data_IF_871486178401
#
_entry.id   IF_871486178401
#
_cell.length_a   1.000
_cell.length_b   1.000
_cell.length_c   1.000
_cell.angle_alpha   90.00
_cell.angle_beta   90.00
_cell.angle_gamma   90.00
#
_symmetry.space_group_name_H-M   'P 1'
#
loop_
_entity.id
_entity.type
_entity.pdbx_description
1 polymer ?
#
# COMPACT_ATOMS: atom_id res chain seq x y z
N UNK A 1 23.14 15.27 30.02
CA UNK A 1 22.64 14.23 30.83
C UNK A 1 21.27 14.30 30.61
N UNK A 2 20.23 15.23 31.24
CA UNK A 2 19.01 15.42 30.96
C UNK A 2 18.38 15.58 30.20
N UNK A 3 19.46 16.62 29.13
CA UNK A 3 18.70 16.88 27.57
C UNK A 3 18.28 15.89 26.52
N UNK A 4 19.21 14.88 26.47
CA UNK A 4 19.08 13.02 26.17
C UNK A 4 18.03 12.63 26.11
N UNK A 5 17.74 12.60 28.09
CA UNK A 5 16.50 12.12 28.05
C UNK A 5 15.25 12.43 27.66
N UNK A 6 15.08 14.02 27.50
CA UNK A 6 14.00 14.64 27.07
C UNK A 6 13.90 14.21 25.56
N UNK A 7 15.24 14.35 24.43
CA UNK A 7 14.57 14.07 23.05
C UNK A 7 14.20 12.93 22.84
N UNK A 8 14.46 11.72 23.75
CA UNK A 8 14.48 10.22 23.82
C UNK A 8 12.69 10.26 24.17
N UNK A 9 11.99 10.95 25.15
CA UNK A 9 10.91 11.09 25.64
C UNK A 9 10.13 11.62 24.18
N UNK A 10 10.26 12.96 23.30
CA UNK A 10 9.92 13.61 22.75
C UNK A 10 9.75 12.46 21.49
N UNK A 11 10.70 11.79 20.87
CA UNK A 11 10.61 10.94 19.65
C UNK A 11 9.49 10.39 19.79
N UNK A 12 9.41 9.06 21.07
CA UNK A 12 8.65 8.47 21.27
C UNK A 12 7.07 8.97 21.21
N UNK A 13 6.75 10.24 20.67
CA UNK A 13 5.59 11.15 20.61
C UNK A 13 5.26 11.58 18.98
N UNK A 14 6.28 11.16 18.53
CA UNK A 14 6.57 11.61 17.22
C UNK A 14 6.16 10.29 15.99
N UNK A 15 4.78 9.14 16.89
CA UNK A 15 4.37 8.34 15.92
C UNK A 15 4.55 8.19 14.50
N UNK A 16 4.98 7.63 13.58
CA UNK A 16 4.45 7.71 12.21
C UNK A 16 3.07 6.92 12.32
N UNK A 17 2.09 7.20 12.09
CA UNK A 17 1.00 6.27 11.89
C UNK A 17 0.98 5.39 10.45
N UNK A 18 1.81 4.26 10.64
CA UNK A 18 1.36 3.56 9.53
C UNK A 18 -0.06 3.11 9.60
N UNK A 19 -0.46 2.76 8.21
CA UNK A 19 -1.57 2.52 8.08
C UNK A 19 -2.07 0.58 8.42
N UNK A 20 -2.85 0.25 9.49
CA UNK A 20 -3.25 -1.30 9.76
C UNK A 20 -4.41 -1.40 8.31
N UNK A 21 -4.19 -2.79 8.42
CA UNK A 21 -5.11 -3.50 7.41
C UNK A 21 -4.91 -4.75 7.67
N UNK A 22 -6.06 -5.41 7.23
CA UNK A 22 -6.50 -7.06 6.87
C UNK A 22 -6.83 -7.77 7.90
N UNK A 23 -6.39 -8.42 8.55
CA UNK A 23 -6.66 -9.58 9.93
C UNK A 23 -6.54 -8.88 11.23
N UNK A 24 -5.02 -8.02 11.07
CA UNK A 24 -5.03 -7.25 12.26
C UNK A 24 -5.65 -6.21 12.21
N UNK A 25 -6.15 -5.73 11.31
CA UNK A 25 -7.41 -4.60 11.59
C UNK A 25 -8.94 -5.15 11.21
N UNK A 26 -9.18 -6.33 12.09
CA UNK A 26 -10.52 -6.58 11.59
C UNK A 26 -10.98 -6.39 10.39
N UNK A 27 -10.57 -6.67 9.25
CA UNK A 27 -10.51 -6.75 7.71
C UNK A 27 -10.61 -5.31 6.94
N UNK A 28 -9.95 -4.02 7.31
CA UNK A 28 -9.71 -2.99 7.03
C UNK A 28 -9.06 -3.25 5.77
N UNK A 29 -9.54 -2.69 4.97
CA UNK A 29 -8.42 -2.35 3.33
C UNK A 29 -7.97 -0.95 3.60
N UNK A 30 -6.56 -1.25 2.94
CA UNK A 30 -6.10 0.10 2.44
C UNK A 30 -6.50 1.38 2.24
N UNK A 31 -6.01 2.38 2.37
CA UNK A 31 -6.64 3.39 1.48
C UNK A 31 -5.96 3.71 0.16
N UNK A 32 -6.61 4.67 -0.40
CA UNK A 32 -6.01 4.73 -2.62
C UNK A 32 -6.01 3.72 -2.64
N UNK A 33 -6.31 2.46 -2.22
CA UNK A 33 -6.35 0.93 -3.01
C UNK A 33 -4.87 0.54 -3.10
N UNK A 34 -4.14 0.77 -2.03
CA UNK A 34 -2.79 -0.05 -1.78
C UNK A 34 -2.94 -1.31 -1.55
N UNK A 35 -1.76 -2.07 -1.76
CA UNK A 35 -1.55 -3.46 -1.12
C UNK A 35 -1.53 -3.66 0.30
N UNK A 36 -2.26 -4.56 1.11
CA UNK A 36 -2.14 -4.97 2.60
C UNK A 36 -1.12 -6.09 2.36
N UNK A 37 -0.37 -6.16 2.92
CA UNK A 37 0.88 -6.54 3.34
C UNK A 37 0.41 -7.96 4.51
N UNK A 38 0.63 -8.93 4.24
CA UNK A 38 0.68 -10.61 4.79
C UNK A 38 0.81 -10.21 6.51
N UNK A 39 1.71 -9.31 6.83
CA UNK A 39 1.90 -8.35 8.66
C UNK A 39 0.53 -7.45 8.78
N UNK A 40 -0.49 -6.92 7.72
CA UNK A 40 -1.45 -5.90 7.97
C UNK A 40 -0.53 -4.42 7.81
N UNK A 41 -0.10 -4.36 6.94
CA UNK A 41 0.35 -2.77 6.88
C UNK A 41 -0.21 -2.45 5.34
N UNK A 42 0.10 -1.28 5.08
CA UNK A 42 -0.61 -0.42 3.62
C UNK A 42 0.76 -0.18 3.11
N UNK A 43 0.74 -0.49 1.70
CA UNK A 43 2.28 -0.06 0.98
C UNK A 43 1.72 -0.40 -0.57
N UNK A 44 2.86 -0.25 -1.49
CA UNK A 44 2.31 -0.35 -2.84
C UNK A 44 4.07 -1.18 -2.88
N UNK A 45 4.80 -0.85 -2.08
CA UNK A 45 6.10 -2.04 -3.31
C UNK A 45 5.89 -3.76 -2.64
N UNK A 46 6.91 -4.60 -3.66
CA UNK A 46 6.21 -5.85 -3.88
C UNK A 46 5.96 -6.28 -2.41
N UNK A 47 7.23 -5.89 -1.22
CA UNK A 47 6.71 -6.52 0.00
C UNK A 47 5.38 -6.31 0.74
N UNK A 48 4.81 -5.60 0.14
CA UNK A 48 3.09 -5.42 0.39
C UNK A 48 2.54 -6.10 -0.51
N UNK A 49 2.70 -5.96 -1.71
CA UNK A 49 1.89 -6.42 -2.96
C UNK A 49 2.52 -7.85 -3.14
N UNK A 50 3.18 -8.61 -2.90
CA UNK A 50 3.87 -9.80 -3.25
C UNK A 50 3.05 -11.02 -2.01
N UNK A 51 4.01 -12.15 -2.62
CA UNK A 51 3.53 -13.50 -1.39
C UNK A 51 3.15 -13.40 -0.13
N UNK A 52 1.71 -13.40 -0.14
CA UNK A 52 1.07 -13.27 1.27
C UNK A 52 0.22 -11.72 1.62
N UNK A 53 0.22 -11.52 0.59
CA UNK A 53 -0.55 -10.26 0.52
C UNK A 53 -2.21 -10.63 0.73
N UNK A 54 -2.45 -9.84 1.68
CA UNK A 54 -4.23 -10.21 2.24
C UNK A 54 -5.16 -9.37 1.42
N UNK A 55 -5.17 -8.32 0.65
CA UNK A 55 -5.84 -7.51 0.30
C UNK A 55 -5.91 -6.49 -0.27
N UNK A 56 -6.57 -5.81 -1.88
CA UNK A 56 -5.68 -5.31 -2.72
C UNK A 56 -4.31 -5.09 -3.60
N UNK A 57 -3.85 -6.61 -3.75
CA UNK A 57 -2.14 -7.08 -3.89
C UNK A 57 -2.23 -6.96 -5.61
N UNK A 58 -3.38 -6.82 -6.38
CA UNK A 58 -3.46 -6.15 -7.83
C UNK A 58 -3.39 -4.94 -7.92
N UNK A 59 -2.92 -4.27 -7.09
CA UNK A 59 -2.80 -2.55 -7.25
C UNK A 59 -1.71 -1.78 -7.33
N UNK A 60 -0.91 -2.93 -6.80
CA UNK A 60 0.69 -2.63 -6.83
C UNK A 60 1.39 -2.37 -8.42
N UNK A 61 0.46 -3.67 -9.52
CA UNK A 61 0.79 -3.46 -11.00
C UNK A 61 -0.38 -3.12 -11.87
N UNK A 62 -1.90 -2.32 -11.30
CA UNK A 62 -2.79 -3.04 -12.09
C UNK A 62 -3.77 -1.72 -12.11
N UNK A 63 -3.73 -0.59 -11.33
CA UNK A 63 -4.24 0.55 -11.83
C UNK A 63 -2.87 2.30 -12.14
N UNK A 64 -2.31 2.07 -12.57
CA UNK A 64 -2.55 3.14 -14.08
C UNK A 64 -2.99 2.48 -14.79
N UNK A 65 -3.77 1.74 -15.08
CA UNK A 65 -4.65 1.25 -16.40
C UNK A 65 -6.32 1.39 -16.02
N UNK A 66 -6.53 2.87 -16.14
CA UNK A 66 -8.19 3.50 -16.40
C UNK A 66 -7.54 4.17 -17.51
N UNK A 67 -6.47 4.46 -18.03
CA UNK A 67 -5.90 4.84 -19.16
C UNK A 67 -4.90 4.47 -19.83
N UNK A 68 -4.73 3.06 -19.67
CA UNK A 68 -3.69 2.03 -20.62
C UNK A 68 -4.61 0.90 -20.80
N UNK A 69 -5.16 -0.31 -20.79
CA UNK A 69 -5.50 -0.95 -21.39
C UNK A 69 -6.59 -0.74 -22.26
N UNK A 70 -7.20 0.71 -22.55
CA UNK A 70 -7.80 1.33 -23.72
C UNK A 70 -6.42 1.67 -24.89
N UNK A 71 -5.20 1.71 -24.62
CA UNK A 71 -4.64 2.34 -25.24
C UNK A 71 -3.81 0.97 -26.17
N UNK A 72 -3.70 -0.23 -25.17
CA UNK A 72 -2.87 -1.43 -26.29
C UNK A 72 -4.21 -2.26 -26.76
N UNK A 73 -5.56 -1.96 -26.50
CA UNK A 73 -6.96 -2.25 -27.52
C UNK A 73 -7.06 -1.76 -28.75
N UNK A 74 -6.18 -0.80 -28.97
CA UNK A 74 -6.81 0.43 -30.03
C UNK A 74 -5.13 0.05 -30.92
N UNK A 75 -4.13 -0.54 -30.55
CA UNK A 75 -3.02 -0.78 -30.96
C UNK A 75 -2.95 -1.89 -32.12
N UNK A 76 -3.55 -3.27 -31.20
CA UNK A 76 -4.05 -4.74 -32.09
C UNK A 76 -5.60 -5.02 -32.78
N UNK A 77 -5.92 -4.00 -33.06
CA UNK A 77 -7.00 -3.79 -33.83
C UNK A 77 -7.53 -2.42 -34.85
N UNK A 78 -6.66 -2.02 -36.05
CA UNK A 78 -6.77 -0.93 -36.19
C UNK A 78 -7.84 -0.65 -37.46
N UNK A 79 -9.13 -2.17 -37.45
CA UNK A 79 -9.49 -2.41 -38.17
C UNK A 79 -10.94 -2.91 -37.73
N UNK A 80 -11.28 -2.65 -36.80
CA UNK A 80 -13.04 -2.07 -36.10
C UNK A 80 -13.59 -0.77 -36.11
#
# INVERSE_FOLDING_TARGET
MKLFSLILFLAFLLGTSAEQCGSQARGALCPNRRCCSRFGWCGSTSQYCGSGCQSQCSSGGSLQIQLQLNYNYIQLHPYI
#
